data_IF_383443725741
#
_entry.id   IF_383443725741
#
_cell.length_a   1.000
_cell.length_b   1.000
_cell.length_c   1.000
_cell.angle_alpha   90.00
_cell.angle_beta   90.00
_cell.angle_gamma   90.00
#
_symmetry.space_group_name_H-M   'P 1'
#
loop_
_entity.id
_entity.type
_entity.pdbx_description
1 polymer ?
#
# COMPACT_ATOMS: atom_id res chain seq x y z
N UNK A 1 25.43 27.03 -29.08
CA UNK A 1 25.50 26.02 -30.34
C UNK A 1 25.69 24.99 -30.19
N UNK A 2 25.36 23.66 -30.03
CA UNK A 2 25.86 22.56 -29.99
C UNK A 2 24.90 21.50 -29.81
N UNK A 3 23.89 20.65 -30.65
CA UNK A 3 23.27 20.09 -30.85
C UNK A 3 23.76 18.99 -30.40
N UNK A 4 23.34 18.12 -29.23
CA UNK A 4 22.96 16.61 -28.87
C UNK A 4 22.12 15.59 -30.12
N UNK A 5 22.69 15.11 -30.70
CA UNK A 5 21.59 14.11 -31.75
C UNK A 5 21.33 13.18 -30.93
N UNK A 6 20.11 12.44 -31.17
CA UNK A 6 19.32 11.08 -30.59
C UNK A 6 19.89 10.15 -31.94
N UNK A 7 20.29 9.41 -31.13
CA UNK A 7 20.87 8.76 -32.32
C UNK A 7 19.05 7.18 -32.68
N UNK A 8 19.25 7.22 -33.77
CA UNK A 8 17.96 6.57 -34.15
C UNK A 8 18.67 5.02 -34.30
N UNK A 9 18.10 4.07 -34.23
CA UNK A 9 17.58 2.79 -33.52
C UNK A 9 17.29 2.25 -34.91
N UNK A 10 17.93 1.48 -35.91
CA UNK A 10 16.27 1.04 -36.86
C UNK A 10 15.68 -0.46 -36.68
N UNK A 11 14.67 0.00 -37.13
CA UNK A 11 13.72 -1.13 -36.86
C UNK A 11 13.86 -2.43 -37.81
N UNK A 12 14.25 -3.60 -37.39
CA UNK A 12 14.21 -4.64 -38.07
C UNK A 12 13.20 -5.03 -38.34
N UNK A 13 12.52 -5.17 -39.54
CA UNK A 13 11.37 -6.01 -40.22
C UNK A 13 11.54 -7.57 -40.63
N UNK A 14 11.30 -8.25 -39.41
CA UNK A 14 11.38 -9.61 -39.98
C UNK A 14 10.17 -10.34 -40.89
N UNK A 15 10.66 -10.08 -41.66
CA UNK A 15 9.24 -11.14 -42.74
C UNK A 15 9.45 -12.11 -42.62
N UNK A 16 8.96 -13.47 -41.54
CA UNK A 16 8.85 -14.91 -41.50
C UNK A 16 7.68 -15.51 -42.41
N UNK A 17 7.40 -16.06 -43.45
CA UNK A 17 6.51 -16.33 -43.75
C UNK A 17 6.43 -18.47 -43.46
N UNK A 18 5.56 -18.47 -43.18
CA UNK A 18 4.84 -19.92 -42.45
C UNK A 18 4.58 -20.12 -41.58
N UNK A 19 2.88 -19.98 -41.63
CA UNK A 19 2.21 -20.93 -41.38
C UNK A 19 1.75 -20.88 -39.98
N UNK A 20 1.50 -19.90 -39.37
CA UNK A 20 0.84 -19.32 -37.44
C UNK A 20 0.69 -17.81 -37.38
N UNK A 21 -0.66 -18.33 -36.35
CA UNK A 21 -1.17 -16.58 -36.80
C UNK A 21 0.01 -15.99 -35.34
N UNK A 22 0.71 -14.85 -36.02
CA UNK A 22 1.45 -14.05 -35.22
C UNK A 22 0.24 -12.92 -34.92
N UNK A 23 0.10 -13.15 -33.24
CA UNK A 23 -0.22 -11.44 -32.56
C UNK A 23 0.79 -10.57 -32.69
N UNK A 24 0.46 -9.36 -34.47
CA UNK A 24 1.59 -8.54 -33.98
C UNK A 24 0.86 -7.61 -32.62
N UNK A 25 2.38 -7.53 -31.79
CA UNK A 25 2.08 -6.27 -30.69
C UNK A 25 2.38 -5.05 -31.25
N UNK A 26 1.52 -3.93 -31.69
CA UNK A 26 1.75 -2.69 -32.12
C UNK A 26 2.30 -1.96 -30.80
N UNK A 27 3.81 -2.16 -30.64
CA UNK A 27 4.43 -1.24 -29.90
C UNK A 27 3.77 0.54 -30.32
N UNK A 28 2.94 1.36 -29.04
CA UNK A 28 3.25 2.33 -29.33
C UNK A 28 4.16 2.71 -28.33
N UNK A 29 4.81 3.92 -29.13
CA UNK A 29 5.80 4.55 -27.92
C UNK A 29 5.07 5.82 -27.65
N UNK A 30 5.19 5.87 -26.30
CA UNK A 30 4.67 7.04 -25.78
C UNK A 30 6.29 7.69 -25.29
N UNK A 31 5.87 9.29 -26.18
CA UNK A 31 6.68 10.38 -25.31
C UNK A 31 7.38 10.59 -24.05
N UNK A 32 8.16 10.89 -23.51
CA UNK A 32 7.93 11.13 -22.40
C UNK A 32 7.63 11.88 -21.36
N UNK A 33 6.76 13.04 -22.02
CA UNK A 33 6.42 14.36 -21.23
C UNK A 33 4.57 14.34 -21.53
N UNK A 34 3.92 13.05 -21.35
CA UNK A 34 2.55 13.02 -21.17
C UNK A 34 2.00 13.21 -19.52
N UNK A 35 1.57 14.76 -18.99
CA UNK A 35 1.29 14.54 -17.78
C UNK A 35 0.13 13.14 -17.93
N UNK A 36 -0.03 12.62 -16.51
CA UNK A 36 -1.06 12.16 -16.47
C UNK A 36 -2.24 13.26 -16.39
N UNK A 37 -3.10 12.97 -17.38
CA UNK A 37 -3.89 13.92 -17.57
C UNK A 37 -5.29 13.46 -16.26
N UNK A 38 -5.40 12.70 -15.59
CA UNK A 38 -6.00 12.46 -14.40
C UNK A 38 -5.63 13.13 -13.51
N UNK A 39 -4.37 13.73 -13.22
CA UNK A 39 -3.99 14.17 -11.69
C UNK A 39 -3.66 16.11 -12.43
N UNK A 40 -4.64 16.55 -13.10
CA UNK A 40 -5.02 17.75 -13.40
C UNK A 40 -5.56 18.44 -12.31
N UNK A 41 -5.76 19.67 -11.02
CA UNK A 41 -5.46 20.25 -10.12
C UNK A 41 -6.79 20.74 -10.39
N UNK A 42 -7.15 21.26 -11.46
CA UNK A 42 -8.60 21.90 -11.83
C UNK A 42 -9.46 21.07 -12.47
N UNK A 43 -9.78 19.66 -12.42
CA UNK A 43 -10.41 18.73 -12.70
C UNK A 43 -11.76 18.56 -12.03
N UNK A 44 -12.58 18.95 -12.12
CA UNK A 44 -13.97 18.81 -11.15
C UNK A 44 -15.03 17.66 -12.05
N UNK A 45 -15.50 16.04 -10.90
CA UNK A 45 -16.47 15.74 -11.32
C UNK A 45 -17.63 16.40 -11.63
N UNK A 46 -18.43 15.44 -12.13
CA UNK A 46 -20.00 15.47 -11.90
C UNK A 46 -20.69 14.43 -10.79
N UNK A 47 -19.77 13.45 -10.47
CA UNK A 47 -20.34 13.20 -9.41
C UNK A 47 -19.50 14.25 -8.15
N UNK A 48 -20.76 14.44 -6.98
CA UNK A 48 -20.42 15.04 -5.92
C UNK A 48 -19.32 14.56 -5.11
N UNK A 49 -18.71 14.90 -4.43
CA UNK A 49 -17.49 15.13 -3.65
C UNK A 49 -17.52 16.25 -2.55
N UNK A 50 -17.04 15.79 -1.55
CA UNK A 50 -17.33 16.10 -0.61
C UNK A 50 -15.75 16.94 -0.38
N UNK A 51 -15.28 18.11 0.38
CA UNK A 51 -14.51 18.91 0.28
C UNK A 51 -13.40 17.81 0.78
N UNK A 52 -13.47 17.45 1.67
CA UNK A 52 -12.41 16.29 2.88
C UNK A 52 -12.50 14.81 2.57
N UNK A 53 -13.11 14.77 0.99
CA UNK A 53 -13.30 13.14 0.67
C UNK A 53 -11.80 12.45 0.03
N UNK A 54 -11.72 11.70 0.54
CA UNK A 54 -10.32 10.65 0.58
C UNK A 54 -10.41 10.56 -1.32
N UNK A 55 -11.78 10.72 -2.04
CA UNK A 55 -11.67 10.18 -3.13
C UNK A 55 -12.10 11.11 -4.22
N UNK A 56 -11.12 11.88 -4.52
CA UNK A 56 -11.75 13.12 -5.88
C UNK A 56 -11.05 12.45 -7.12
N UNK A 57 -11.94 13.24 -8.12
CA UNK A 57 -11.66 12.49 -9.16
C UNK A 57 -9.71 12.77 -9.85
N UNK A 58 -8.98 13.13 -8.78
CA UNK A 58 -7.80 13.11 -9.18
C UNK A 58 -7.11 11.63 -8.47
N UNK A 59 -8.30 11.31 -7.65
CA UNK A 59 -7.85 10.00 -7.17
C UNK A 59 -7.97 8.46 -7.78
N UNK A 60 -9.62 8.14 -7.89
CA UNK A 60 -9.57 6.86 -8.43
C UNK A 60 -8.96 5.75 -7.87
N UNK A 61 -8.85 5.24 -6.62
CA UNK A 61 -8.37 4.11 -6.47
C UNK A 61 -9.10 3.10 -6.82
N UNK A 62 -8.68 1.97 -7.07
CA UNK A 62 -9.16 0.31 -7.52
C UNK A 62 -9.17 -0.24 -6.52
N UNK A 63 -10.52 -1.17 -6.19
CA UNK A 63 -10.94 -2.41 -5.14
C UNK A 63 -11.69 -3.18 -5.81
N UNK A 64 -11.86 -3.77 -4.41
CA UNK A 64 -12.89 -5.58 -5.30
C UNK A 64 -14.41 -4.81 -4.34
N UNK A 65 -15.35 -4.90 -4.70
CA UNK A 65 -16.66 -5.00 -3.74
C UNK A 65 -18.24 -5.64 -4.46
N UNK A 66 -18.46 -6.30 -3.46
CA UNK A 66 -19.87 -6.69 -3.84
C UNK A 66 -21.18 -5.95 -3.03
N UNK A 67 -22.15 -6.64 -3.55
CA UNK A 67 -23.73 -5.60 -2.97
C UNK A 67 -24.12 -6.95 -2.50
N UNK A 68 -25.71 -6.82 -1.62
CA UNK A 68 -26.39 -7.91 -1.79
C UNK A 68 -27.21 -8.09 -2.95
N UNK A 69 -27.26 -7.63 -4.14
CA UNK A 69 -27.25 -8.32 -5.55
C UNK A 69 -26.27 -7.98 -6.62
N UNK A 70 -25.05 -7.78 -6.32
CA UNK A 70 -24.24 -8.01 -7.25
C UNK A 70 -22.64 -8.14 -6.99
N UNK A 71 -22.48 -9.49 -7.43
CA UNK A 71 -21.02 -10.60 -7.10
C UNK A 71 -20.13 -9.86 -7.10
N UNK A 72 -18.70 -10.13 -6.97
CA UNK A 72 -17.69 -9.79 -6.23
C UNK A 72 -17.06 -8.99 -7.99
N UNK A 73 -16.90 -7.76 -7.95
CA UNK A 73 -16.35 -7.57 -8.94
C UNK A 73 -15.31 -6.14 -8.84
N UNK A 74 -14.54 -5.55 -9.98
CA UNK A 74 -13.77 -4.03 -9.86
C UNK A 74 -14.46 -2.92 -9.45
N UNK A 75 -14.31 -2.00 -8.79
CA UNK A 75 -14.22 -0.49 -8.59
C UNK A 75 -13.33 0.21 -8.64
N UNK A 76 -14.23 1.67 -9.00
CA UNK A 76 -13.37 2.41 -8.98
C UNK A 76 -13.92 3.55 -7.52
N UNK A 77 -13.29 4.07 -6.62
CA UNK A 77 -14.33 5.21 -5.55
C UNK A 77 -13.81 6.61 -6.30
N UNK A 78 -15.11 6.92 -6.23
CA UNK A 78 -15.20 8.69 -6.57
C UNK A 78 -16.23 8.85 -5.73
N UNK A 79 -15.84 10.03 -4.55
CA UNK A 79 -16.67 11.26 -3.38
C UNK A 79 -17.35 9.71 -2.72
N UNK A 80 -18.26 9.72 -2.54
CA UNK A 80 -19.26 8.49 -1.69
C UNK A 80 -19.57 7.56 -2.44
N UNK A 81 -19.50 7.28 -3.90
CA UNK A 81 -19.97 6.21 -4.51
C UNK A 81 -18.35 5.31 -5.46
N UNK A 82 -19.15 4.27 -5.87
CA UNK A 82 -18.29 2.99 -6.18
C UNK A 82 -18.63 3.34 -7.67
N UNK A 83 -17.62 3.48 -8.70
CA UNK A 83 -18.06 3.23 -10.15
C UNK A 83 -17.27 1.78 -10.33
N UNK A 84 -18.58 1.19 -11.00
CA UNK A 84 -18.73 0.04 -11.35
C UNK A 84 -18.01 -0.62 -12.62
N UNK A 85 -16.73 -1.01 -12.98
CA UNK A 85 -16.06 -1.67 -14.32
C UNK A 85 -16.62 -2.36 -14.74
N UNK A 86 -17.31 -3.01 -14.77
CA UNK A 86 -17.92 -4.28 -15.24
C UNK A 86 -18.95 -3.17 -15.59
N UNK A 87 -19.90 -2.97 -14.77
CA UNK A 87 -21.00 -2.22 -15.47
C UNK A 87 -20.54 -1.30 -17.44
N UNK A 88 -19.48 -0.98 -16.34
CA UNK A 88 -19.24 0.24 -17.23
C UNK A 88 -18.90 -0.73 -19.28
N UNK A 89 -18.16 -1.52 -18.79
CA UNK A 89 -17.50 -2.51 -19.72
C UNK A 89 -19.03 -3.08 -20.61
N UNK A 90 -19.74 -3.82 -19.96
CA UNK A 90 -21.49 -4.03 -20.76
C UNK A 90 -21.93 -3.11 -21.37
N UNK A 91 -22.32 -1.49 -20.92
CA UNK A 91 -22.27 -0.56 -21.73
C UNK A 91 -21.42 0.12 -22.60
N UNK A 92 -20.30 -0.35 -23.10
CA UNK A 92 -19.84 -0.07 -24.12
C UNK A 92 -18.65 1.14 -24.07
N UNK A 93 -18.57 1.26 -22.55
CA UNK A 93 -17.41 2.70 -21.94
C UNK A 93 -15.97 2.11 -22.24
N UNK A 94 -15.72 1.24 -22.09
CA UNK A 94 -14.62 0.64 -21.89
C UNK A 94 -13.88 0.02 -23.54
N UNK A 95 -14.06 0.50 -24.21
CA UNK A 95 -14.01 0.21 -25.80
C UNK A 95 -12.72 0.91 -26.25
N UNK A 96 -12.03 0.47 -27.27
CA UNK A 96 -10.52 0.22 -27.73
C UNK A 96 -9.29 0.41 -26.05
N UNK A 97 -9.83 0.01 -25.35
CA UNK A 97 -8.63 -0.41 -23.74
C UNK A 97 -8.90 -2.17 -24.06
N UNK A 98 -7.46 -2.69 -23.20
CA UNK A 98 -7.16 -4.03 -24.12
C UNK A 98 -7.99 -4.89 -22.72
N UNK A 99 -8.70 -4.54 -22.05
CA UNK A 99 -9.53 -5.23 -20.89
C UNK A 99 -10.63 -5.55 -21.66
N UNK A 100 -10.71 -7.26 -21.12
CA UNK A 100 -11.77 -7.98 -21.36
C UNK A 100 -12.93 -7.65 -19.83
N UNK A 101 -14.63 -8.60 -20.62
CA UNK A 101 -15.10 -8.47 -19.52
C UNK A 101 -15.01 -9.09 -17.76
N UNK A 102 -14.17 -10.64 -18.32
CA UNK A 102 -13.59 -10.86 -16.65
C UNK A 102 -12.52 -10.84 -16.18
N UNK A 103 -12.28 -9.40 -16.69
CA UNK A 103 -11.05 -8.71 -15.78
C UNK A 103 -11.83 -7.71 -15.31
N UNK A 104 -13.00 -7.63 -14.82
CA UNK A 104 -13.74 -6.56 -14.46
C UNK A 104 -15.02 -7.63 -13.21
N UNK A 105 -14.82 -9.16 -13.85
CA UNK A 105 -15.96 -9.78 -13.33
C UNK A 105 -15.45 -10.83 -12.46
N UNK A 106 -14.53 -10.17 -11.43
CA UNK A 106 -13.56 -10.96 -11.05
C UNK A 106 -13.84 -10.69 -9.13
N UNK A 107 -13.39 -11.32 -8.21
CA UNK A 107 -12.79 -11.03 -6.94
C UNK A 107 -11.26 -10.63 -6.58
N UNK A 108 -10.72 -10.23 -7.48
CA UNK A 108 -9.15 -9.79 -7.65
C UNK A 108 -8.57 -9.03 -8.52
N UNK A 109 -7.81 -7.89 -8.26
CA UNK A 109 -7.32 -6.84 -9.13
C UNK A 109 -6.26 -7.25 -10.22
N UNK A 110 -5.78 -8.67 -9.62
CA UNK A 110 -4.55 -9.65 -10.33
C UNK A 110 -4.51 -9.54 -11.88
N UNK A 111 -5.63 -9.59 -12.44
CA UNK A 111 -5.91 -9.55 -13.69
C UNK A 111 -5.66 -8.43 -14.16
N UNK A 112 -5.96 -7.45 -13.48
CA UNK A 112 -5.75 -5.69 -14.08
C UNK A 112 -4.28 -5.27 -14.02
N UNK A 113 -4.00 -5.72 -12.95
CA UNK A 113 -2.35 -5.58 -12.24
C UNK A 113 -1.45 -6.28 -13.29
N UNK A 114 -1.91 -7.69 -13.97
CA UNK A 114 -1.33 -8.53 -15.32
C UNK A 114 -0.98 -7.72 -16.39
N UNK A 115 -1.62 -6.46 -16.64
CA UNK A 115 -1.63 -6.00 -18.09
C UNK A 115 -0.70 -5.24 -18.02
N UNK A 116 0.14 -4.58 -16.86
CA UNK A 116 1.23 -3.70 -16.74
C UNK A 116 0.69 -2.07 -16.36
N UNK A 117 1.81 -1.13 -16.11
CA UNK A 117 1.74 0.26 -16.24
C UNK A 117 0.60 1.05 -17.32
N UNK A 118 1.19 0.69 -18.37
CA UNK A 118 0.58 1.22 -19.51
C UNK A 118 -0.75 1.35 -19.47
N UNK A 119 -1.71 -0.03 -19.62
CA UNK A 119 -3.03 -0.20 -19.88
C UNK A 119 -3.66 0.41 -18.55
N UNK A 120 -2.82 -0.05 -17.52
CA UNK A 120 -3.91 0.48 -16.05
C UNK A 120 -4.17 2.16 -16.05
N UNK A 121 -2.64 2.97 -16.57
CA UNK A 121 -2.45 3.47 -16.84
C UNK A 121 -3.73 4.72 -17.72
N UNK A 122 -4.10 4.00 -18.76
CA UNK A 122 -4.74 4.17 -19.96
C UNK A 122 -6.53 4.41 -19.47
N UNK A 123 -6.40 2.97 -18.36
CA UNK A 123 -7.85 2.60 -17.69
C UNK A 123 -8.65 3.82 -16.72
N UNK A 124 -7.42 4.14 -15.96
CA UNK A 124 -7.73 5.83 -15.18
C UNK A 124 -8.03 6.98 -16.31
N UNK A 125 -7.05 7.06 -17.06
CA UNK A 125 -7.17 8.13 -17.86
C UNK A 125 -8.94 7.82 -18.53
N UNK A 126 -8.93 6.80 -19.03
CA UNK A 126 -10.55 6.71 -19.67
C UNK A 126 -11.78 7.01 -18.24
N UNK A 127 -11.42 6.76 -17.16
CA UNK A 127 -12.80 6.82 -16.09
C UNK A 127 -12.38 8.34 -15.49
N UNK A 128 -11.39 8.45 -15.43
CA UNK A 128 -11.04 10.79 -15.00
C UNK A 128 -12.31 10.93 -16.22
N UNK A 129 -11.95 10.72 -17.58
CA UNK A 129 -12.92 11.27 -18.83
C UNK A 129 -14.05 11.32 -18.69
N UNK A 130 -14.72 10.10 -18.14
CA UNK A 130 -16.13 9.86 -17.64
C UNK A 130 -16.88 10.67 -17.09
N UNK A 131 -15.98 10.56 -15.78
CA UNK A 131 -16.26 11.39 -14.26
C UNK A 131 -16.22 12.81 -14.80
N UNK A 132 -15.41 13.52 -15.34
CA UNK A 132 -15.57 14.95 -15.86
C UNK A 132 -16.79 15.81 -16.16
N UNK A 133 -16.80 16.73 -14.93
CA UNK A 133 -18.00 17.49 -15.54
C UNK A 133 -18.15 18.26 -16.90
N UNK A 134 -17.27 18.27 -17.49
CA UNK A 134 -17.13 18.77 -18.90
C UNK A 134 -17.30 17.81 -19.91
N UNK A 135 -17.81 16.32 -19.32
CA UNK A 135 -17.81 15.35 -20.55
C UNK A 135 -18.94 14.58 -20.16
N UNK A 136 -19.88 15.03 -21.07
CA UNK A 136 -21.29 14.69 -21.49
C UNK A 136 -22.06 12.80 -21.59
N UNK A 137 -21.13 12.40 -22.17
CA UNK A 137 -20.89 10.52 -22.07
C UNK A 137 -21.51 10.09 -21.53
N UNK A 138 -21.27 9.82 -20.28
CA UNK A 138 -21.81 9.02 -19.23
C UNK A 138 -22.68 10.06 -18.14
N UNK A 139 -22.63 10.89 -17.91
CA UNK A 139 -23.13 12.07 -17.08
C UNK A 139 -24.59 12.24 -17.19
N UNK A 140 -25.27 12.45 -19.12
CA UNK A 140 -25.99 12.69 -19.36
C UNK A 140 -27.22 11.90 -19.76
N UNK A 141 -26.67 10.72 -19.30
CA UNK A 141 -27.25 9.42 -20.07
C UNK A 141 -27.94 8.57 -17.69
N UNK A 142 -28.70 9.29 -17.85
CA UNK A 142 -29.33 9.00 -15.91
C UNK A 142 -29.67 7.10 -15.94
N UNK A 143 -29.56 6.60 -16.73
CA UNK A 143 -30.12 5.26 -16.77
C UNK A 143 -28.93 4.35 -16.79
N UNK A 144 -27.61 4.97 -17.22
CA UNK A 144 -26.60 4.08 -16.91
C UNK A 144 -25.95 4.34 -15.91
N UNK A 145 -25.63 6.08 -15.56
CA UNK A 145 -25.57 6.66 -14.27
C UNK A 145 -26.13 5.54 -13.04
N UNK A 146 -27.17 5.03 -12.65
CA UNK A 146 -27.77 4.24 -11.77
C UNK A 146 -27.81 2.91 -11.97
N UNK A 147 -26.81 2.27 -13.28
CA UNK A 147 -26.49 1.08 -13.18
C UNK A 147 -24.80 1.37 -12.65
N UNK A 148 -24.25 2.16 -13.05
CA UNK A 148 -22.56 2.12 -12.80
C UNK A 148 -22.05 3.17 -11.24
N UNK A 149 -23.13 3.80 -10.71
CA UNK A 149 -22.56 4.49 -9.42
C UNK A 149 -23.33 3.80 -8.42
N UNK A 150 -22.82 3.36 -7.74
CA UNK A 150 -22.85 2.22 -6.58
C UNK A 150 -22.61 3.13 -5.13
N UNK A 151 -23.34 3.46 -4.29
CA UNK A 151 -23.20 3.91 -2.84
C UNK A 151 -22.71 3.07 -1.92
N UNK A 152 -21.10 3.77 -1.23
CA UNK A 152 -20.37 2.71 -0.82
C UNK A 152 -20.80 2.61 0.56
N UNK A 153 -21.89 2.83 1.17
CA UNK A 153 -22.62 2.33 2.44
C UNK A 153 -23.43 0.95 1.84
N UNK A 154 -23.80 0.77 0.70
CA UNK A 154 -24.11 -0.48 -0.27
C UNK A 154 -23.20 -1.23 -0.30
N UNK A 155 -22.20 -1.49 -0.34
CA UNK A 155 -21.05 -2.11 -0.61
C UNK A 155 -20.57 -2.82 0.76
N UNK A 156 -19.94 -4.17 0.20
CA UNK A 156 -19.15 -4.91 1.44
C UNK A 156 -17.32 -4.57 0.16
N UNK A 157 -16.62 -4.29 0.98
CA UNK A 157 -15.50 -4.04 0.48
C UNK A 157 -14.61 -5.21 0.68
N UNK A 158 -14.28 -6.15 -0.52
CA UNK A 158 -13.19 -7.19 -0.55
C UNK A 158 -11.65 -7.09 -0.29
N UNK A 159 -10.93 -8.16 0.09
CA UNK A 159 -9.26 -7.85 -0.44
C UNK A 159 -9.10 -7.49 -2.11
N UNK A 160 -8.31 -6.34 -1.86
CA UNK A 160 -8.44 -5.55 -3.88
C UNK A 160 -7.74 -6.38 -4.35
N UNK A 161 -6.76 -7.51 -4.02
CA UNK A 161 -5.58 -8.10 -4.83
C UNK A 161 -5.72 -10.16 -3.75
N UNK A 162 -5.48 -10.90 -4.79
CA UNK A 162 -4.47 -12.13 -4.05
C UNK A 162 -3.26 -11.95 -4.08
N UNK A 163 -2.59 -12.19 -3.22
CA UNK A 163 -1.48 -11.23 -2.21
C UNK A 163 -0.76 -12.67 -2.30
N UNK A 164 0.17 -13.16 -3.88
CA UNK A 164 1.17 -14.43 -4.06
C UNK A 164 2.64 -14.38 -3.11
N UNK A 165 2.96 -13.41 -3.00
CA UNK A 165 4.04 -13.44 -1.79
C UNK A 165 4.20 -12.10 -1.08
N UNK A 166 4.76 -12.31 0.12
CA UNK A 166 4.41 -10.38 1.11
C UNK A 166 6.28 -10.76 1.37
N UNK A 167 6.48 -9.45 1.21
CA UNK A 167 7.98 -9.31 2.08
C UNK A 167 7.61 -7.85 2.82
N UNK A 168 7.97 -7.98 3.96
CA UNK A 168 8.47 -7.05 5.28
C UNK A 168 9.72 -6.18 4.98
N UNK A 169 9.70 -4.86 5.13
CA UNK A 169 11.14 -4.11 5.47
C UNK A 169 11.18 -3.76 6.56
N UNK A 170 11.85 -2.57 6.87
CA UNK A 170 12.22 -2.33 8.13
C UNK A 170 12.90 -0.78 8.30
N UNK A 171 12.22 0.09 7.23
CA UNK A 171 13.15 1.13 6.17
C UNK A 171 12.93 2.67 7.17
N UNK A 172 12.41 2.25 8.38
CA UNK A 172 12.31 4.09 9.00
C UNK A 172 13.32 3.85 9.96
N UNK A 173 14.35 5.00 10.12
CA UNK A 173 15.06 5.05 10.78
C UNK A 173 15.43 5.14 12.15
N UNK A 174 14.13 5.63 12.48
CA UNK A 174 13.70 6.40 13.51
C UNK A 174 13.34 5.42 14.41
N UNK A 175 12.22 4.64 14.05
CA UNK A 175 11.71 2.96 14.65
C UNK A 175 12.57 2.34 14.62
N UNK A 176 13.97 1.81 13.50
CA UNK A 176 14.82 1.12 14.02
C UNK A 176 15.61 1.16 15.16
N UNK A 177 16.15 2.90 15.30
CA UNK A 177 16.73 3.39 16.50
C UNK A 177 16.10 3.36 17.80
N UNK A 178 14.66 3.34 18.22
CA UNK A 178 14.18 3.81 19.04
C UNK A 178 14.19 2.33 19.90
N UNK A 179 14.01 1.09 18.30
CA UNK A 179 13.72 -0.61 18.86
C UNK A 179 15.18 -0.58 19.33
N UNK A 180 15.95 -0.24 18.71
CA UNK A 180 17.49 -0.44 18.62
C UNK A 180 18.17 -0.36 20.11
N UNK A 181 17.76 1.10 20.21
CA UNK A 181 18.12 2.06 22.10
C UNK A 181 16.92 0.86 23.09
N UNK A 182 15.89 0.90 23.15
CA UNK A 182 15.12 -0.23 24.01
C UNK A 182 15.50 -1.93 24.14
N UNK A 183 16.68 -2.41 23.46
CA UNK A 183 16.91 -3.59 23.69
C UNK A 183 18.64 -4.08 23.09
N UNK A 184 19.30 -2.98 23.25
CA UNK A 184 20.31 -3.03 22.59
C UNK A 184 21.19 -1.12 23.50
N UNK A 185 22.61 -1.93 23.49
CA UNK A 185 23.50 -0.41 24.06
C UNK A 185 22.59 0.61 22.84
N UNK A 186 22.49 1.86 23.22
CA UNK A 186 21.63 3.03 22.74
C UNK A 186 23.07 3.72 21.93
N UNK A 187 24.55 3.36 22.51
CA UNK A 187 25.24 3.76 21.25
C UNK A 187 25.43 2.71 20.09
N UNK A 188 25.27 1.69 20.03
CA UNK A 188 24.87 1.10 18.83
C UNK A 188 23.82 0.59 18.66
N UNK A 189 22.50 1.26 18.09
CA UNK A 189 21.14 1.33 18.56
C UNK A 189 20.88 0.34 16.77
N UNK A 190 21.50 1.01 15.91
CA UNK A 190 20.96 0.25 14.94
C UNK A 190 22.34 -0.48 14.35
N UNK A 191 21.71 -1.95 14.22
CA UNK A 191 22.72 -2.67 13.65
C UNK A 191 23.72 -2.31 11.97
N UNK A 192 24.89 -2.61 11.83
CA UNK A 192 26.05 -2.63 11.00
C UNK A 192 25.32 -2.29 10.08
N UNK A 193 24.58 -3.01 9.12
CA UNK A 193 24.12 -3.30 8.02
C UNK A 193 22.74 -2.56 7.72
N UNK A 194 22.08 -2.39 8.78
CA UNK A 194 21.14 -1.08 8.89
C UNK A 194 21.13 0.20 7.83
N UNK A 195 21.78 0.62 7.49
CA UNK A 195 22.59 1.61 7.20
C UNK A 195 22.83 1.96 5.39
N UNK A 196 23.58 0.15 5.45
CA UNK A 196 23.74 0.04 3.63
C UNK A 196 22.75 -1.32 3.04
N UNK A 197 21.76 -1.22 3.49
CA UNK A 197 21.06 -2.07 2.75
C UNK A 197 19.21 -1.99 3.29
N UNK A 198 17.88 -1.91 2.26
CA UNK A 198 16.98 -1.98 3.35
C UNK A 198 16.52 -3.80 3.68
N UNK A 199 16.91 -3.67 5.01
CA UNK A 199 16.80 -4.72 5.64
C UNK A 199 15.10 -5.48 5.45
N UNK A 200 14.44 -6.83 5.18
CA UNK A 200 13.33 -7.64 5.43
C UNK A 200 13.46 -9.00 5.40
N UNK A 201 12.35 -9.43 5.48
CA UNK A 201 11.91 -10.49 6.39
C UNK A 201 10.42 -11.27 5.14
N UNK A 202 10.50 -12.70 4.86
CA UNK A 202 9.58 -13.25 4.40
C UNK A 202 8.35 -13.08 4.86
N UNK A 203 7.66 -12.41 4.92
CA UNK A 203 6.15 -12.46 5.52
C UNK A 203 5.24 -13.56 5.18
N UNK A 204 3.79 -13.60 5.92
CA UNK A 204 2.85 -14.49 5.45
C UNK A 204 1.77 -13.86 4.54
N UNK A 205 1.31 -14.15 3.48
CA UNK A 205 0.63 -13.76 2.41
C UNK A 205 -0.83 -14.21 3.07
N UNK A 206 -0.94 -15.40 3.58
CA UNK A 206 -2.65 -16.03 3.38
C UNK A 206 -3.06 -15.51 5.05
N UNK A 207 -2.15 -14.92 5.88
CA UNK A 207 -3.16 -14.08 6.96
C UNK A 207 -3.30 -12.33 6.86
N UNK A 208 -3.44 -12.09 5.41
CA UNK A 208 -2.83 -10.66 5.40
C UNK A 208 -4.84 -10.82 4.76
N UNK A 209 -5.38 -9.75 5.90
CA UNK A 209 -6.78 -9.71 5.59
C UNK A 209 -7.45 -8.11 5.71
N UNK A 210 -8.45 -7.97 4.90
CA UNK A 210 -9.28 -6.32 4.37
C UNK A 210 -9.68 -5.70 5.76
N UNK A 211 -9.86 -4.36 5.75
CA UNK A 211 -10.20 -3.49 6.78
C UNK A 211 -11.86 -4.03 6.96
N UNK A 212 -11.78 -3.75 8.40
CA UNK A 212 -13.23 -4.76 9.03
C UNK A 212 -13.29 -5.55 9.56
N UNK A 213 -12.37 -6.86 8.77
CA UNK A 213 -11.81 -8.47 9.27
C UNK A 213 -11.58 -8.16 10.63
N UNK A 214 -11.62 -8.72 12.05
CA UNK A 214 -11.35 -8.73 13.10
C UNK A 214 -10.32 -9.91 13.21
N UNK A 215 -9.68 -9.08 14.27
CA UNK A 215 -8.15 -10.30 14.15
C UNK A 215 -8.37 -10.76 15.77
N UNK A 216 -7.96 -12.17 15.62
CA UNK A 216 -7.85 -12.70 17.10
C UNK A 216 -6.16 -12.62 18.28
N UNK A 217 -6.23 -12.52 18.71
CA UNK A 217 -5.03 -12.25 19.67
C UNK A 217 -4.54 -13.91 19.66
N UNK A 218 -3.25 -13.87 19.06
CA UNK A 218 -2.68 -14.91 19.30
C UNK A 218 -2.24 -15.91 20.80
N UNK A 219 -2.27 -16.99 20.41
CA UNK A 219 -1.15 -18.06 21.36
C UNK A 219 -0.05 -17.84 20.99
N UNK A 220 1.30 -18.32 21.89
CA UNK A 220 2.24 -18.74 21.52
C UNK A 220 3.35 -19.04 22.61
N UNK A 221 4.25 -19.61 23.12
CA UNK A 221 5.60 -19.68 23.66
C UNK A 221 6.47 -18.09 24.37
N UNK A 222 6.40 -17.97 25.58
CA UNK A 222 6.77 -16.95 25.83
C UNK A 222 7.68 -17.16 26.85
N UNK A 223 8.52 -16.29 27.03
CA UNK A 223 9.57 -16.23 28.75
C UNK A 223 9.58 -14.58 28.91
N UNK A 224 8.92 -15.15 30.29
CA UNK A 224 8.95 -14.61 30.97
C UNK A 224 9.93 -13.99 31.56
N UNK A 225 9.95 -12.14 32.41
CA UNK A 225 11.19 -11.76 32.51
C UNK A 225 12.20 -12.14 33.90
N UNK A 226 11.08 -12.76 34.89
CA UNK A 226 11.91 -13.48 36.31
C UNK A 226 11.15 -15.15 35.65
N UNK A 227 11.88 -15.53 34.47
CA UNK A 227 11.24 -17.29 34.69
C UNK A 227 12.92 -17.56 33.83
N UNK A 228 12.87 -19.02 33.74
CA UNK A 228 14.11 -19.93 33.30
C UNK A 228 13.06 -21.06 32.38
N UNK A 229 11.94 -21.05 32.15
CA UNK A 229 11.25 -21.54 31.50
C UNK A 229 10.14 -20.82 30.52
N UNK A 230 9.93 -20.94 29.26
CA UNK A 230 8.90 -20.62 28.80
C UNK A 230 7.68 -21.14 28.98
N UNK A 231 6.24 -20.48 28.75
CA UNK A 231 5.24 -20.52 29.16
C UNK A 231 4.51 -20.44 27.96
N UNK A 232 3.20 -21.01 27.78
CA UNK A 232 2.65 -21.19 26.79
C UNK A 232 1.16 -20.21 27.09
N UNK A 233 0.44 -19.63 26.20
CA UNK A 233 -0.70 -18.74 26.14
C UNK A 233 -0.80 -17.70 24.99
N UNK A 234 -2.02 -17.13 25.49
CA UNK A 234 -2.39 -15.60 24.76
C UNK A 234 -1.09 -14.34 25.01
N UNK A 235 -1.10 -13.83 23.99
CA UNK A 235 -0.04 -12.59 23.92
C UNK A 235 -0.36 -11.75 24.52
N UNK A 236 0.29 -10.85 25.71
CA UNK A 236 0.24 -10.05 26.61
C UNK A 236 0.82 -8.56 25.86
N UNK A 237 1.14 -8.54 25.19
CA UNK A 237 2.17 -7.48 24.57
C UNK A 237 1.43 -7.50 22.70
N UNK A 238 0.19 -7.67 22.42
CA UNK A 238 -0.04 -7.20 21.28
C UNK A 238 0.01 -5.68 20.73
N UNK A 239 0.66 -5.62 19.81
CA UNK A 239 0.96 -4.32 19.09
C UNK A 239 0.41 -3.67 17.67
N UNK A 240 0.23 -2.83 17.18
CA UNK A 240 0.11 -2.35 15.95
C UNK A 240 1.44 -1.89 15.14
N UNK A 241 1.30 -1.95 13.78
CA UNK A 241 2.94 -1.35 12.98
C UNK A 241 2.01 -0.86 11.84
N UNK A 242 2.21 0.39 12.24
CA UNK A 242 1.97 1.88 10.93
C UNK A 242 2.34 1.78 10.16
N UNK A 243 2.15 0.74 8.86
CA UNK A 243 2.59 0.77 7.53
C UNK A 243 2.14 1.24 6.49
N UNK A 244 2.64 1.68 5.68
CA UNK A 244 2.09 1.47 3.80
C UNK A 244 3.00 0.17 3.14
N UNK A 245 2.04 -0.24 2.35
CA UNK A 245 2.16 -1.48 1.55
C UNK A 245 2.33 -1.24 0.12
N UNK A 246 3.41 -1.53 -1.02
CA UNK A 246 3.19 -1.37 -2.54
C UNK A 246 3.00 -2.77 -2.74
N UNK A 247 1.99 -2.60 -3.78
CA UNK A 247 1.47 -3.36 -5.11
C UNK A 247 2.01 -3.78 -6.15
N UNK A 248 2.47 -4.94 -6.65
CA UNK A 248 4.05 -4.89 -7.95
C UNK A 248 2.94 -5.20 -8.77
N UNK A 249 3.30 -4.46 -10.42
CA UNK A 249 3.00 -5.31 -11.54
C UNK A 249 4.01 -6.65 -11.37
N UNK A 250 3.59 -7.33 -12.59
CA UNK A 250 4.68 -8.45 -13.06
C UNK A 250 6.40 -7.97 -13.46
N UNK A 251 6.86 -8.67 -12.38
CA UNK A 251 8.42 -8.17 -12.72
C UNK A 251 9.03 -8.78 -13.78
N UNK A 252 10.42 -8.84 -14.02
CA UNK A 252 11.54 -9.34 -14.76
C UNK A 252 11.28 -11.16 -14.47
N UNK A 253 11.89 -11.64 -15.70
CA UNK A 253 12.02 -13.41 -15.50
C UNK A 253 13.18 -13.55 -14.23
N UNK A 254 12.89 -14.66 -13.58
CA UNK A 254 13.89 -15.03 -12.65
C UNK A 254 15.66 -14.94 -13.40
N UNK A 255 16.18 -14.59 -12.46
CA UNK A 255 17.78 -13.84 -12.85
C UNK A 255 18.54 -12.70 -13.59
N UNK A 256 17.02 -12.00 -13.63
CA UNK A 256 17.06 -10.48 -13.95
C UNK A 256 16.62 -9.59 -12.68
N UNK A 257 17.55 -8.58 -12.68
CA UNK A 257 17.23 -7.71 -11.55
C UNK A 257 16.30 -6.01 -12.27
N UNK A 258 15.28 -5.49 -11.16
CA UNK A 258 15.02 -4.55 -11.47
C UNK A 258 16.09 -3.50 -10.91
N UNK A 259 16.26 -2.73 -11.27
CA UNK A 259 17.39 -1.09 -11.02
C UNK A 259 16.14 0.27 -10.51
N UNK A 260 16.73 0.54 -9.62
CA UNK A 260 16.02 1.79 -8.70
C UNK A 260 15.53 3.03 -9.62
N UNK A 261 15.74 2.82 -11.01
CA UNK A 261 15.54 3.88 -12.02
C UNK A 261 14.26 3.57 -12.83
N UNK A 262 14.27 2.42 -12.66
CA UNK A 262 13.22 1.64 -13.44
C UNK A 262 11.62 1.12 -11.95
N UNK A 263 12.09 0.99 -11.06
CA UNK A 263 11.09 0.11 -9.74
C UNK A 263 10.16 0.54 -10.31
N UNK A 264 9.54 2.45 -10.45
CA UNK A 264 8.26 2.70 -10.61
C UNK A 264 7.67 2.19 -11.81
N UNK A 265 8.28 1.44 -12.17
CA UNK A 265 7.26 1.04 -13.71
C UNK A 265 6.74 -0.23 -13.65
N UNK A 266 7.43 -0.98 -12.30
CA UNK A 266 6.82 -2.23 -11.52
C UNK A 266 5.96 -2.27 -10.47
N UNK A 267 5.54 -0.98 -10.34
CA UNK A 267 4.66 -0.55 -9.19
C UNK A 267 3.31 -0.12 -9.12
N UNK A 268 2.26 -1.24 -9.20
CA UNK A 268 1.15 -1.07 -9.20
C UNK A 268 0.27 0.60 -8.43
N UNK A 269 0.46 0.66 -7.15
CA UNK A 269 0.07 1.47 -6.21
C UNK A 269 0.32 0.87 -4.89
N UNK A 270 -0.36 1.62 -4.03
CA UNK A 270 0.22 1.39 -2.62
C UNK A 270 -1.40 1.59 -1.81
N UNK A 271 -1.35 0.78 -0.44
CA UNK A 271 -2.45 0.98 0.29
C UNK A 271 -1.93 1.16 1.93
N UNK A 272 -2.68 1.29 2.50
CA UNK A 272 -2.39 1.57 4.28
C UNK A 272 -2.44 -0.05 4.79
N UNK A 273 -1.54 -0.34 5.41
CA UNK A 273 -1.63 -1.74 5.86
C UNK A 273 -0.73 -1.98 7.18
N UNK A 274 -1.26 -2.36 8.16
CA UNK A 274 -1.05 -2.79 9.70
C UNK A 274 -0.49 -3.76 9.75
N UNK A 275 0.83 -4.48 10.41
CA UNK A 275 1.56 -5.40 10.82
C UNK A 275 1.46 -5.97 11.77
N UNK A 276 0.01 -6.48 12.67
CA UNK A 276 0.00 -7.10 13.79
C UNK A 276 1.42 -8.03 14.30
N UNK A 277 1.28 -7.11 15.47
CA UNK A 277 3.02 -7.83 16.48
C UNK A 277 2.17 -8.39 17.79
N UNK A 278 2.90 -9.68 17.76
CA UNK A 278 2.77 -10.20 19.30
C UNK A 278 3.89 -10.23 20.07
N UNK A 279 4.79 -9.11 20.54
CA UNK A 279 5.70 -8.32 20.72
C UNK A 279 6.37 -9.61 21.69
N UNK A 280 5.78 -10.29 23.25
CA UNK A 280 6.17 -11.43 23.70
C UNK A 280 7.10 -12.44 23.12
N UNK A 281 5.72 -13.06 22.05
CA UNK A 281 6.08 -14.29 21.35
C UNK A 281 7.51 -13.69 20.46
N UNK A 282 7.38 -12.86 19.55
CA UNK A 282 8.52 -12.25 19.08
C UNK A 282 9.48 -12.17 19.37
N UNK A 283 9.82 -11.66 21.09
CA UNK A 283 10.94 -11.66 21.55
C UNK A 283 11.60 -13.10 21.86
N UNK A 284 10.82 -13.95 22.06
CA UNK A 284 11.38 -15.07 22.40
C UNK A 284 11.90 -15.99 21.07
N UNK A 285 11.04 -15.75 19.85
CA UNK A 285 11.30 -17.12 19.03
C UNK A 285 12.27 -16.35 17.65
N UNK A 286 12.52 -14.61 17.83
CA UNK A 286 13.15 -14.24 16.42
C UNK A 286 14.28 -14.52 16.57
N UNK A 287 15.43 -14.97 17.40
CA UNK A 287 16.96 -16.01 17.37
C UNK A 287 16.69 -17.03 16.62
N UNK A 288 17.20 -17.70 15.80
CA UNK A 288 18.08 -17.14 14.58
C UNK A 288 17.35 -16.53 13.35
N UNK A 289 15.80 -16.89 12.77
CA UNK A 289 15.69 -16.72 12.10
C UNK A 289 14.74 -15.91 11.74
N UNK A 290 14.71 -14.77 12.71
CA UNK A 290 13.85 -13.79 12.38
C UNK A 290 12.29 -13.88 13.10
N UNK A 291 11.46 -13.09 12.98
CA UNK A 291 9.94 -13.32 13.56
C UNK A 291 9.34 -13.70 12.62
N UNK A 292 8.46 -14.89 13.96
CA UNK A 292 7.31 -15.78 12.53
C UNK A 292 5.92 -16.54 13.51
N UNK A 293 5.83 -16.54 14.84
CA UNK A 293 4.34 -16.93 15.10
C UNK A 293 4.20 -15.12 15.66
N UNK A 294 5.13 -14.42 16.50
CA UNK A 294 5.22 -13.38 16.58
C UNK A 294 4.54 -12.17 15.73
N UNK A 295 4.25 -12.73 14.31
CA UNK A 295 3.49 -11.72 13.10
C UNK A 295 2.88 -12.41 12.22
N UNK A 296 2.95 -13.93 12.25
CA UNK A 296 2.72 -14.54 10.87
C UNK A 296 0.73 -15.14 11.45
N UNK A 297 0.02 -14.22 12.31
CA UNK A 297 -1.48 -14.56 12.44
C UNK A 297 -2.01 -13.42 11.82
N UNK A 298 -1.45 -11.91 11.63
CA UNK A 298 -2.84 -11.51 11.38
C UNK A 298 -1.99 -10.15 10.39
N UNK A 299 -2.07 -9.70 9.02
CA UNK A 299 -1.72 -8.27 8.61
C UNK A 299 -3.23 -7.99 8.13
N UNK A 300 -3.23 -6.12 8.66
CA UNK A 300 -4.66 -5.88 7.74
C UNK A 300 -4.16 -4.71 6.59
N UNK A 301 -5.34 -4.91 6.07
CA UNK A 301 -5.15 -3.73 4.42
C UNK A 301 -6.08 -2.81 4.15
N UNK A 302 -5.87 -1.59 4.10
CA UNK A 302 -7.03 -0.69 3.44
C UNK A 302 -7.70 -1.49 2.25
N UNK A 303 -9.09 -1.41 1.97
CA UNK A 303 -9.12 -2.19 0.50
C UNK A 303 -9.10 -1.45 -1.01
N UNK A 304 -9.02 -0.11 -0.86
CA UNK A 304 -8.77 1.12 -1.82
C UNK A 304 -7.06 0.94 -2.36
N UNK A 305 -6.98 0.20 -3.58
CA UNK A 305 -5.70 0.90 -3.82
C UNK A 305 -5.00 1.83 -4.56
N UNK A 306 -4.64 2.85 -4.04
CA UNK A 306 -4.14 4.27 -4.82
C UNK A 306 -2.90 3.98 -5.96
N UNK A 307 -3.11 4.36 -6.69
CA UNK A 307 -2.08 4.35 -7.88
C UNK A 307 -0.95 4.96 -7.93
N UNK A 308 0.51 4.72 -8.27
CA UNK A 308 1.77 5.40 -8.34
C UNK A 308 1.55 6.58 -9.19
N UNK A 309 0.69 6.33 -10.59
CA UNK A 309 0.06 7.80 -11.18
C UNK A 309 -0.85 8.74 -9.96
N UNK A 310 -1.27 8.17 -9.58
CA UNK A 310 -2.44 9.54 -8.76
C UNK A 310 -1.40 10.24 -7.63
N UNK A 311 -0.09 9.43 -7.12
CA UNK A 311 0.28 9.61 -6.00
C UNK A 311 1.67 10.54 -6.70
N UNK A 312 1.87 10.67 -8.23
CA UNK A 312 2.94 10.92 -8.42
C UNK A 312 2.95 13.10 -8.43
N UNK A 313 2.10 13.49 -7.84
CA UNK A 313 2.33 14.85 -7.38
C UNK A 313 2.49 14.95 -6.12
N UNK A 314 2.42 14.20 -5.23
CA UNK A 314 3.12 14.52 -3.63
C UNK A 314 4.34 13.55 -3.67
N UNK A 315 5.51 13.57 -4.75
CA UNK A 315 6.80 13.20 -4.80
C UNK A 315 7.26 14.29 -3.78
N UNK A 316 8.22 13.53 -2.79
CA UNK A 316 9.20 14.77 -2.03
C UNK A 316 10.40 14.33 -1.83
N UNK A 317 11.71 14.94 -1.43
CA UNK A 317 13.02 14.07 -1.20
C UNK A 317 13.24 13.32 -0.13
N UNK A 318 13.49 12.44 -0.17
CA UNK A 318 13.64 11.60 1.15
C UNK A 318 14.53 12.21 2.20
N UNK A 319 14.86 11.44 3.18
CA UNK A 319 16.46 12.03 4.27
C UNK A 319 17.14 11.79 3.52
N UNK A 320 18.55 12.74 3.71
CA UNK A 320 19.94 12.37 3.68
C UNK A 320 20.28 10.93 3.86
N UNK A 321 20.85 9.57 2.83
CA UNK A 321 21.31 8.82 3.60
C UNK A 321 23.09 9.13 3.73
N UNK A 322 23.47 8.48 4.92
CA UNK A 322 24.95 8.54 5.68
C UNK A 322 24.73 7.27 6.35
N UNK A 323 26.28 6.43 5.96
CA UNK A 323 26.78 7.13 4.69
C UNK A 323 26.35 6.74 3.60
N UNK A 324 27.13 7.23 2.41
CA UNK A 324 26.88 6.76 1.06
C UNK A 324 26.53 5.18 0.85
N UNK A 325 24.95 5.37 0.00
CA UNK A 325 24.70 3.52 -0.61
C UNK A 325 25.62 3.24 -1.55
N UNK A 326 25.73 2.13 -1.79
CA UNK A 326 26.27 1.04 -3.13
C UNK A 326 25.69 1.72 -4.67
N UNK A 327 26.03 1.83 -5.45
CA UNK A 327 25.62 2.05 -6.75
C UNK A 327 24.45 1.45 -7.02
N UNK A 328 23.90 0.36 -6.61
CA UNK A 328 23.10 -0.18 -7.37
C UNK A 328 21.44 0.37 -6.38
N UNK A 329 21.66 1.02 -5.23
CA UNK A 329 20.87 1.31 -4.61
C UNK A 329 20.36 3.27 -4.80
N UNK A 330 21.76 3.47 -5.62
CA UNK A 330 21.54 4.83 -5.73
C UNK A 330 20.42 5.56 -6.73
N UNK A 331 19.78 6.45 -6.69
CA UNK A 331 18.76 7.11 -7.11
C UNK A 331 18.58 8.72 -7.64
N UNK A 332 18.13 9.13 -8.19
CA UNK A 332 17.64 10.19 -8.62
C UNK A 332 16.11 10.41 -8.49
N UNK A 333 16.21 11.93 -8.05
CA UNK A 333 15.12 12.75 -7.64
C UNK A 333 14.16 12.74 -6.80
N UNK A 334 12.56 12.46 -6.60
CA UNK A 334 12.40 12.27 -4.81
C UNK A 334 11.72 11.06 -5.45
N UNK A 335 11.69 10.53 -4.91
CA UNK A 335 11.48 9.42 -4.38
C UNK A 335 10.70 8.90 -3.07
N UNK A 336 10.92 9.97 -2.28
CA UNK A 336 9.61 9.58 -1.22
C UNK A 336 8.34 10.52 -1.45
N UNK A 337 7.56 10.41 -0.53
CA UNK A 337 5.88 10.58 -0.47
C UNK A 337 5.52 11.34 0.22
N UNK A 338 4.61 12.41 0.41
CA UNK A 338 4.15 13.37 1.61
C UNK A 338 2.88 12.95 1.98
N UNK A 339 2.57 11.74 2.90
CA UNK A 339 1.33 11.19 2.76
C UNK A 339 1.34 11.09 4.29
N UNK A 340 0.73 12.27 4.81
CA UNK A 340 0.21 12.07 6.31
C UNK A 340 -1.04 10.96 6.63
N UNK A 341 -0.08 10.51 7.76
CA UNK A 341 -0.35 8.85 8.64
C UNK A 341 -1.08 9.19 9.87
N UNK A 342 -2.16 8.31 10.11
CA UNK A 342 -2.87 8.88 11.82
C UNK A 342 -3.20 7.45 11.97
N UNK A 343 -3.11 7.07 13.05
CA UNK A 343 -3.73 5.70 14.00
C UNK A 343 -4.22 6.59 15.26
N UNK A 344 -5.55 5.61 15.52
CA UNK A 344 -6.31 6.04 16.55
C UNK A 344 -6.44 4.47 17.17
N UNK A 345 -7.11 4.48 18.65
CA UNK A 345 -7.64 3.59 19.05
C UNK A 345 -8.66 3.96 19.24
N UNK A 346 -9.76 3.08 19.52
CA UNK A 346 -11.79 3.05 20.59
C UNK A 346 -11.50 1.82 21.14
N UNK A 347 -11.68 2.08 22.41
CA UNK A 347 -12.11 0.84 23.15
C UNK A 347 -13.66 0.59 23.08
N UNK A 348 -14.17 -0.64 23.34
CA UNK A 348 -15.09 -0.92 22.80
C UNK A 348 -16.57 -0.46 23.19
N UNK A 349 -17.45 0.20 22.29
CA UNK A 349 -18.10 1.45 22.75
C UNK A 349 -17.55 2.71 23.09
N UNK A 350 -16.72 2.98 23.15
CA UNK A 350 -16.13 4.42 22.96
C UNK A 350 -15.70 4.85 22.72
N UNK A 351 -15.65 6.39 22.32
CA UNK A 351 -14.85 7.49 21.43
C UNK A 351 -13.61 6.76 20.93
N UNK A 352 -12.77 7.13 19.27
CA UNK A 352 -11.74 7.08 19.03
C UNK A 352 -10.67 8.30 20.16
N UNK A 353 -9.05 7.84 19.95
CA UNK A 353 -8.15 8.76 20.47
C UNK A 353 -7.55 8.31 19.14
N UNK A 354 -6.86 9.60 18.88
CA UNK A 354 -5.80 9.64 17.89
C UNK A 354 -4.46 9.23 18.93
N UNK A 355 -3.57 8.68 18.58
CA UNK A 355 -2.85 8.14 19.56
C UNK A 355 -1.07 8.40 18.37
N UNK A 356 -0.89 8.51 17.43
CA UNK A 356 0.12 8.72 16.53
C UNK A 356 -0.18 9.54 15.15
N UNK A 357 0.75 10.53 14.73
CA UNK A 357 0.34 11.42 13.76
C UNK A 357 1.68 11.15 13.37
N UNK A 358 1.80 10.51 11.83
CA UNK A 358 3.34 9.82 11.30
C UNK A 358 3.01 10.70 9.60
N UNK A 359 4.62 10.50 8.69
CA UNK A 359 4.34 10.62 7.48
C UNK A 359 5.41 9.75 6.99
N UNK A 360 4.67 9.06 5.77
CA UNK A 360 5.07 8.56 4.66
C UNK A 360 6.83 8.79 4.08
N UNK A 361 6.83 10.17 4.16
CA UNK A 361 8.20 11.03 3.80
C UNK A 361 9.52 10.52 4.50
N UNK A 362 9.37 10.25 6.18
CA UNK A 362 10.19 9.60 6.78
C UNK A 362 11.05 8.39 6.19
N UNK A 363 10.36 8.05 5.19
CA UNK A 363 11.13 6.81 5.35
C UNK A 363 12.91 7.09 4.47
N UNK A 364 13.78 5.96 5.43
CA UNK A 364 15.13 6.07 4.81
C UNK A 364 15.32 5.38 3.48
N UNK A 365 14.66 4.38 3.64
CA UNK A 365 14.94 3.30 2.15
C UNK A 365 13.40 3.49 1.44
N UNK A 366 13.34 4.15 0.09
CA UNK A 366 11.99 4.52 -0.69
C UNK A 366 12.12 3.58 -1.12
N UNK A 367 10.63 2.94 -1.67
CA UNK A 367 10.27 1.87 -2.22
C UNK A 367 11.01 1.56 -3.85
N UNK A 368 11.69 2.46 -4.49
CA UNK A 368 12.35 2.04 -5.29
C UNK A 368 13.67 1.20 -4.99
N UNK A 369 14.18 1.78 -3.52
CA UNK A 369 15.56 0.84 -3.13
C UNK A 369 15.13 -0.03 -2.81
N UNK A 370 13.99 -0.50 -1.89
CA UNK A 370 13.39 -1.91 -1.18
C UNK A 370 13.44 -2.53 -2.29
N UNK A 371 12.49 -2.50 -3.68
CA UNK A 371 11.96 -3.46 -4.61
C UNK A 371 13.38 -3.95 -5.94
N UNK A 372 14.28 -2.40 -5.41
CA UNK A 372 15.55 -2.95 -6.34
C UNK A 372 16.54 -3.97 -5.62
N UNK A 373 16.56 -3.72 -4.28
CA UNK A 373 17.07 -4.38 -3.17
C UNK A 373 16.62 -5.85 -3.24
N UNK A 374 15.09 -5.86 -3.15
CA UNK A 374 14.53 -7.50 -3.39
C UNK A 374 15.02 -8.02 -4.72
N UNK A 375 15.21 -7.28 -5.95
CA UNK A 375 15.43 -8.46 -6.98
C UNK A 375 16.91 -8.35 -7.26
N UNK A 376 17.94 -7.50 -6.93
CA UNK A 376 19.25 -8.05 -7.37
C UNK A 376 19.81 -8.49 -7.40
N UNK A 377 19.36 -9.57 -6.36
CA UNK A 377 20.27 -11.26 -6.73
C UNK A 377 19.45 -12.05 -7.84
N UNK A 378 18.47 -11.68 -8.63
CA UNK A 378 17.38 -12.35 -9.84
C UNK A 378 16.40 -13.10 -9.08
N UNK A 379 16.04 -12.89 -7.78
CA UNK A 379 14.19 -12.67 -7.19
C UNK A 379 13.56 -12.17 -8.50
N UNK A 380 12.54 -12.77 -9.01
CA UNK A 380 11.42 -12.45 -9.53
C UNK A 380 9.94 -11.99 -8.80
N UNK A 381 9.48 -10.92 -9.13
CA UNK A 381 8.07 -10.63 -8.50
C UNK A 381 6.95 -10.88 -9.55
N UNK A 382 6.06 -11.47 -8.88
CA UNK A 382 4.21 -11.57 -9.68
C UNK A 382 3.84 -10.21 -9.58
N UNK A 383 2.71 -9.94 -10.43
CA UNK A 383 1.67 -9.25 -10.33
C UNK A 383 1.14 -9.41 -9.17
N UNK A 384 0.83 -8.37 -7.87
CA UNK A 384 0.12 -8.42 -7.04
C UNK A 384 0.88 -9.32 -5.81
N UNK A 385 2.52 -9.43 -5.49
CA UNK A 385 3.35 -9.18 -4.54
C UNK A 385 3.12 -8.14 -3.46
N UNK A 386 3.07 -8.29 -2.42
CA UNK A 386 2.90 -7.20 -1.67
C UNK A 386 3.75 -6.68 -0.76
N UNK A 387 4.67 -5.24 -0.90
CA UNK A 387 5.90 -5.25 0.06
C UNK A 387 5.53 -4.24 0.43
N UNK A 388 5.51 -4.02 2.50
CA UNK A 388 5.50 -3.26 3.20
C UNK A 388 6.38 -2.26 3.96
N UNK A 389 6.32 -1.63 4.14
CA UNK A 389 7.57 -0.98 4.41
C UNK A 389 8.70 -0.68 5.44
N UNK A 390 8.00 -1.70 6.37
CA UNK A 390 8.28 -1.28 8.02
C UNK A 390 7.50 -0.73 8.72
N UNK A 391 7.43 -0.30 9.87
CA UNK A 391 6.77 0.58 10.90
C UNK A 391 7.11 1.87 10.40
N UNK A 392 6.45 3.08 10.24
CA UNK A 392 5.99 4.27 10.19
C UNK A 392 6.26 5.19 11.19
N UNK A 393 7.72 5.73 11.90
CA UNK A 393 7.84 6.92 13.01
C UNK A 393 8.61 7.67 12.40
N UNK A 394 8.25 9.00 13.18
CA UNK A 394 9.46 10.29 12.95
C UNK A 394 10.07 10.45 14.01
N UNK A 395 10.65 11.85 14.27
CA UNK A 395 11.46 12.36 15.26
C UNK A 395 10.72 12.56 16.88
N UNK A 396 9.34 12.71 16.60
CA UNK A 396 8.41 13.19 17.80
C UNK A 396 7.55 11.97 18.03
N UNK A 397 7.80 11.82 19.47
CA UNK A 397 6.76 10.76 20.23
C UNK A 397 5.59 10.48 19.66
N UNK A 398 4.94 11.83 19.11
CA UNK A 398 3.67 11.63 18.73
C UNK A 398 3.39 11.15 17.49
N UNK A 399 4.83 10.85 16.57
CA UNK A 399 4.65 10.33 15.07
C UNK A 399 5.30 8.88 15.43
N UNK A 400 5.31 8.45 16.27
CA UNK A 400 6.16 6.84 16.69
C UNK A 400 4.64 5.79 16.05
N UNK A 401 5.22 5.22 15.00
CA UNK A 401 4.12 3.99 14.40
C UNK A 401 3.74 2.87 15.00
N UNK A 402 4.36 2.63 16.55
CA UNK A 402 3.97 1.54 17.15
C UNK A 402 3.49 1.46 18.58
N UNK A 403 2.81 0.65 19.31
CA UNK A 403 2.84 0.97 20.82
C UNK A 403 3.58 1.14 21.59
N UNK A 404 4.57 -0.15 21.15
CA UNK A 404 6.10 -0.46 21.26
C UNK A 404 6.82 0.81 21.89
N UNK A 405 6.69 1.44 21.02
CA UNK A 405 7.83 3.27 20.97
C UNK A 405 6.73 3.92 21.41
N UNK A 406 5.28 4.00 21.25
CA UNK A 406 4.33 4.94 22.19
C UNK A 406 4.45 4.58 23.72
N UNK A 407 4.54 3.63 24.09
CA UNK A 407 4.04 3.42 25.13
C UNK A 407 5.68 3.51 25.83
N UNK A 408 6.84 2.89 25.24
CA UNK A 408 8.18 2.65 25.45
C UNK A 408 8.26 1.74 26.53
N UNK A 409 8.24 0.34 25.64
CA UNK A 409 8.04 -0.93 26.27
C UNK A 409 6.85 -0.82 27.63
N UNK A 410 5.85 -0.32 27.37
CA UNK A 410 5.19 0.24 28.73
C UNK A 410 5.17 0.23 29.85
N UNK A 411 6.25 1.54 29.61
CA UNK A 411 6.37 2.21 30.78
C UNK A 411 5.88 3.59 31.06
N UNK A 412 5.51 3.99 29.47
CA UNK A 412 4.61 5.43 29.50
C UNK A 412 2.92 4.46 28.99
N UNK A 413 2.46 4.65 29.80
CA UNK A 413 1.10 4.32 29.60
C UNK A 413 0.48 5.48 28.79
N UNK A 414 -0.47 5.44 27.63
CA UNK A 414 -1.28 6.09 26.92
C UNK A 414 -2.54 6.77 27.49
N UNK A 415 -2.96 7.81 27.45
CA UNK A 415 -4.24 8.36 28.38
C UNK A 415 -5.26 8.21 27.02
N UNK A 416 -6.31 7.80 27.09
CA UNK A 416 -7.30 7.36 25.92
C UNK A 416 -7.99 9.17 26.10
N UNK A 417 -9.18 9.20 25.27
CA UNK A 417 -10.23 10.29 25.84
C UNK A 417 -11.39 10.05 26.94
N UNK A 418 -10.91 8.21 26.68
CA UNK A 418 -11.96 7.71 27.68
C UNK A 418 -11.81 7.36 28.82
N UNK A 419 -10.32 7.93 29.44
CA UNK A 419 -10.02 7.85 30.50
C UNK A 419 -9.52 6.91 31.02
N UNK A 420 -9.77 5.86 29.65
CA UNK A 420 -8.77 4.60 29.76
C UNK A 420 -7.44 4.58 29.90
N UNK A 421 -6.66 3.52 30.40
CA UNK A 421 -4.68 3.62 29.69
C UNK A 421 -4.68 2.83 29.15
N UNK A 422 -3.75 2.35 27.95
CA UNK A 422 -3.27 1.54 27.15
C UNK A 422 -1.53 1.53 27.12
N UNK A 423 -1.22 0.57 27.50
CA UNK A 423 0.37 0.26 27.25
C UNK A 423 0.38 -0.44 26.26
N UNK A 424 -0.50 -1.42 25.65
CA UNK A 424 -0.38 -2.63 24.11
C UNK A 424 -2.28 -2.27 24.37
N UNK A 425 -2.36 -3.29 23.01
CA UNK A 425 -3.72 -3.47 22.53
C UNK A 425 -4.33 -4.56 23.61
N UNK A 426 -5.31 -4.09 23.95
CA UNK A 426 -6.27 -4.75 24.92
C UNK A 426 -7.61 -5.83 23.87
N UNK A 427 -7.82 -6.42 24.48
CA UNK A 427 -9.35 -7.36 23.82
C UNK A 427 -10.75 -6.46 23.83
N UNK A 428 -10.93 -6.92 22.36
CA UNK A 428 -11.99 -5.35 21.73
C UNK A 428 -11.80 -4.00 21.56
N UNK A 429 -10.67 -3.82 21.76
CA UNK A 429 -9.94 -2.64 21.41
C UNK A 429 -10.29 -2.30 19.61
N UNK A 430 -10.71 -1.05 19.05
CA UNK A 430 -10.51 -1.21 17.31
C UNK A 430 -9.30 -0.43 17.18
N UNK A 431 -8.34 -0.74 15.99
CA UNK A 431 -7.41 0.44 15.60
C UNK A 431 -7.56 0.25 14.59
N UNK A 432 -7.71 1.75 14.02
CA UNK A 432 -7.60 2.40 12.91
C UNK A 432 -6.74 3.29 12.64
N UNK A 433 -6.28 2.83 11.24
CA UNK A 433 -5.74 3.92 10.27
C UNK A 433 -5.65 4.49 9.31
N UNK A 434 -5.49 5.63 8.91
CA UNK A 434 -5.83 6.65 7.87
C UNK A 434 -4.60 7.51 7.61
N UNK A 435 -5.33 7.46 5.98
CA UNK A 435 -3.54 8.50 4.97
C UNK A 435 -4.05 8.94 4.41
N UNK A 436 -3.69 10.34 4.50
CA UNK A 436 -3.93 11.26 2.61
C UNK A 436 -2.64 11.95 2.60
N UNK A 437 -2.99 12.58 1.19
CA UNK A 437 -1.88 13.22 1.13
C UNK A 437 -2.50 14.60 0.36
N UNK A 438 -2.12 15.83 0.25
CA UNK A 438 -2.31 17.26 -0.26
C UNK A 438 -1.05 18.27 -1.08
N UNK A 439 -1.65 18.14 -1.82
CA UNK A 439 -0.77 19.22 -2.80
C UNK A 439 -1.82 19.80 -3.80
N UNK A 440 -1.63 21.20 -4.51
CA UNK A 440 -2.34 21.95 -4.75
C UNK A 440 -3.81 22.38 -4.51
N UNK A 441 -4.01 22.20 -3.16
CA UNK A 441 -5.12 22.13 -2.88
C UNK A 441 -6.22 20.67 -3.31
N UNK A 442 -5.33 19.95 -4.13
CA UNK A 442 -5.83 18.11 -4.42
C UNK A 442 -5.75 17.42 -2.87
N UNK A 443 -7.02 16.77 -2.61
CA UNK A 443 -6.14 16.55 -1.27
C UNK A 443 -6.61 14.40 -1.95
N UNK A 444 -6.09 13.16 -1.76
CA UNK A 444 -6.21 12.18 -1.94
C UNK A 444 -6.10 11.65 -0.74
N UNK A 445 -6.75 10.08 -0.61
CA UNK A 445 -6.40 9.68 0.58
C UNK A 445 -6.70 8.15 0.22
N UNK A 446 -6.72 7.00 1.78
CA UNK A 446 -6.50 5.24 1.17
C UNK A 446 -7.86 4.61 1.68
N UNK A 447 -8.70 5.44 2.42
CA UNK A 447 -9.63 5.12 3.49
C UNK A 447 -8.87 4.56 4.21
N UNK A 448 -9.72 3.66 5.16
CA UNK A 448 -9.01 3.35 6.47
C UNK A 448 -8.75 1.76 6.47
N UNK A 449 -7.68 1.66 7.24
CA UNK A 449 -7.46 0.19 7.72
C UNK A 449 -8.45 0.09 9.53
N UNK A 450 -9.50 -0.20 9.54
CA UNK A 450 -10.03 -0.46 10.96
C UNK A 450 -10.08 -2.39 11.41
N UNK A 451 -9.47 -2.42 12.50
CA UNK A 451 -9.72 -3.90 12.96
C UNK A 451 -9.82 -4.14 14.55
N UNK A 452 -10.79 -4.56 14.50
CA UNK A 452 -11.04 -5.06 16.24
C UNK A 452 -10.42 -6.41 16.56
N UNK A 453 -9.81 -6.46 17.59
CA UNK A 453 -9.03 -7.37 18.24
C UNK A 453 -9.96 -8.33 19.24
N UNK A 454 -10.25 -9.68 18.73
CA UNK A 454 -10.98 -10.41 19.54
C UNK A 454 -9.73 -11.20 20.72
N UNK A 455 -10.49 -11.68 21.36
CA UNK A 455 -9.76 -12.23 22.84
C UNK A 455 -9.65 -13.66 22.05
N UNK A 456 -8.12 -14.22 23.07
CA UNK A 456 -7.40 -15.61 22.65
C UNK A 456 -8.84 -16.75 22.38
N UNK A 457 -8.73 -17.49 21.44
CA UNK A 457 -9.34 -18.82 21.90
C UNK A 457 -9.06 -19.63 22.78
#
# INVERSE_FOLDING_TARGET
>A
MDGHKVGNCPLETLIWNGTKPSRIATFVYYEPQDMISANDPTLRSWVEVSENSDFPIQNLPFGIFKTASLSPRVGVAIGDSILDLKALQVLGYMENLPFQLKDFDTDSLNNIIGYGKVPTRELRNRISKLLRSDTPDLRDKEHHVKQVLIPMDQAEMLMPMEVGDYTDFYSSIEHATNVGKMFRDPANALLPNWKHIPVGYHGRASSIVVSGTPIRRPKGQMLPADADVPVFGPCKLLDFELEMAFITYPGKPMGDSISTSEAENYIFGMVLFNDWSARDIQKWEYVPLGPFLGKNFASSVSPWVVTMDALEPFKVAGPKQDPPVLPYLEYDGNKNYDIKLEVAIAPEGKEETTICNSNFKYMYWNLCQQLAHHTVNGCNIRGGDMLASGTISGADESSYGSMLELSWKGTKPLKLNSGEERKFIADNDEVIMRGHAVHDGVRIGFGEVRSKVLPAR
#
